data_IF_870720025227
#
_entry.id   IF_870720025227
#
_cell.length_a   1.000
_cell.length_b   1.000
_cell.length_c   1.000
_cell.angle_alpha   90.00
_cell.angle_beta   90.00
_cell.angle_gamma   90.00
#
_symmetry.space_group_name_H-M   'P 1'
#
loop_
_entity.id
_entity.type
_entity.pdbx_description
1 polymer ?
#
# COMPACT_ATOMS: atom_id res chain seq x y z
N UNK A 1 -23.63 39.14 -20.07
CA UNK A 1 -22.04 39.38 -19.51
C UNK A 1 -21.90 39.94 -17.89
N UNK A 2 -23.03 41.01 -18.10
CA UNK A 2 -22.83 41.83 -17.00
C UNK A 2 -23.23 41.21 -15.58
N UNK A 3 -24.01 39.84 -15.67
CA UNK A 3 -25.29 39.26 -14.54
C UNK A 3 -23.98 38.45 -14.39
N UNK A 4 -23.61 37.63 -14.79
CA UNK A 4 -22.27 36.34 -14.96
C UNK A 4 -21.23 37.38 -13.73
N UNK A 5 -20.65 38.25 -14.02
CA UNK A 5 -19.39 39.03 -13.70
C UNK A 5 -20.15 39.37 -11.64
N UNK A 6 -21.09 40.04 -12.34
CA UNK A 6 -21.97 40.46 -10.73
C UNK A 6 -22.27 39.16 -9.85
N UNK A 7 -22.51 38.06 -10.20
CA UNK A 7 -23.18 36.98 -9.66
C UNK A 7 -21.53 36.14 -8.79
N UNK A 8 -20.58 36.01 -9.53
CA UNK A 8 -19.33 35.82 -9.32
C UNK A 8 -18.66 36.68 -8.43
N UNK A 9 -18.63 37.94 -8.30
CA UNK A 9 -18.60 39.02 -7.48
C UNK A 9 -19.43 39.01 -5.92
N UNK A 10 -20.66 38.50 -6.06
CA UNK A 10 -21.29 38.02 -5.00
C UNK A 10 -20.90 37.38 -4.21
N UNK A 11 -20.47 36.26 -5.35
CA UNK A 11 -20.06 34.75 -4.87
C UNK A 11 -18.66 34.66 -3.79
N UNK A 12 -17.60 35.52 -4.70
CA UNK A 12 -16.34 35.70 -4.14
C UNK A 12 -16.43 36.86 -2.74
N UNK A 13 -17.92 37.63 -2.27
CA UNK A 13 -18.07 38.37 -1.21
C UNK A 13 -18.55 37.68 -0.16
N UNK A 14 -19.12 35.85 -0.82
CA UNK A 14 -19.97 35.54 0.49
C UNK A 14 -19.79 35.00 0.96
N UNK A 15 -20.10 34.03 2.56
CA UNK A 15 -19.42 33.09 3.34
C UNK A 15 -18.92 31.92 2.74
N UNK A 16 -19.25 31.62 1.05
CA UNK A 16 -19.00 30.43 0.34
C UNK A 16 -17.81 30.56 0.29
N UNK A 17 -16.70 31.64 -0.49
CA UNK A 17 -15.49 32.05 -0.65
C UNK A 17 -14.69 31.54 0.88
N UNK A 18 -14.92 32.81 2.01
CA UNK A 18 -14.44 32.13 3.16
C UNK A 18 -14.47 30.96 3.76
N UNK A 19 -15.86 29.95 3.68
CA UNK A 19 -15.57 28.49 3.76
C UNK A 19 -14.09 27.79 3.04
N UNK A 20 -14.45 28.10 1.36
CA UNK A 20 -13.42 27.71 0.70
C UNK A 20 -11.80 27.85 1.12
N UNK A 21 -11.88 29.12 1.82
CA UNK A 21 -10.20 29.41 2.17
C UNK A 21 -10.31 28.96 3.36
N UNK A 22 -11.28 28.43 4.17
CA UNK A 22 -10.79 27.79 5.13
C UNK A 22 -10.48 26.05 5.20
N UNK A 23 -11.21 25.89 4.52
CA UNK A 23 -11.36 24.33 4.07
C UNK A 23 -9.85 24.46 3.28
N UNK A 24 -9.32 25.19 2.06
CA UNK A 24 -8.21 24.60 1.38
C UNK A 24 -6.80 25.16 2.32
N UNK A 25 -7.25 26.22 3.84
CA UNK A 25 -5.77 26.53 4.65
C UNK A 25 -5.97 24.96 5.76
N UNK A 26 -7.31 24.52 6.45
CA UNK A 26 -6.62 23.60 6.90
C UNK A 26 -6.31 21.67 5.98
N UNK A 27 -6.93 21.96 5.01
CA UNK A 27 -5.96 21.01 3.61
C UNK A 27 -4.32 20.85 4.03
N UNK A 28 -3.99 22.48 3.63
CA UNK A 28 -2.52 22.60 3.53
C UNK A 28 -1.80 22.65 4.93
N UNK A 29 -2.51 23.33 6.03
CA UNK A 29 -1.83 23.05 7.89
C UNK A 29 -2.19 21.26 7.47
N UNK A 30 -2.92 20.44 7.19
CA UNK A 30 -2.60 19.00 7.52
C UNK A 30 -1.55 18.25 6.89
N UNK A 31 -1.80 18.74 5.85
CA UNK A 31 -0.73 18.06 4.46
C UNK A 31 0.85 19.02 5.06
N UNK A 32 0.78 20.11 5.51
CA UNK A 32 2.41 20.42 6.44
C UNK A 32 2.82 18.98 7.82
N UNK A 33 1.79 19.13 8.77
CA UNK A 33 1.25 18.27 9.28
C UNK A 33 1.20 16.65 9.20
N UNK A 34 1.05 15.98 8.19
CA UNK A 34 0.95 14.32 7.84
C UNK A 34 2.25 14.11 8.17
N UNK A 35 3.72 14.35 7.70
CA UNK A 35 4.68 13.58 8.33
C UNK A 35 5.14 13.74 9.36
N UNK A 36 4.87 14.46 10.32
CA UNK A 36 4.90 14.89 12.01
C UNK A 36 5.05 13.23 12.70
N UNK A 37 4.04 12.02 11.99
CA UNK A 37 3.68 10.79 12.16
C UNK A 37 4.64 9.91 12.05
N UNK A 38 5.21 10.39 10.65
CA UNK A 38 6.44 9.31 10.46
C UNK A 38 7.61 9.46 10.83
N UNK A 39 7.88 10.58 11.49
CA UNK A 39 9.57 11.49 12.16
C UNK A 39 9.48 11.09 13.59
N UNK A 40 8.17 10.82 14.26
CA UNK A 40 7.73 10.59 15.04
C UNK A 40 8.89 9.19 15.19
N UNK A 41 7.50 8.27 14.46
CA UNK A 41 8.37 7.09 14.74
C UNK A 41 9.59 6.93 14.32
N UNK A 42 10.07 7.10 13.10
CA UNK A 42 11.38 7.20 13.11
C UNK A 42 12.43 7.55 14.05
N UNK A 43 12.39 8.78 14.88
CA UNK A 43 13.08 8.80 15.88
C UNK A 43 12.60 7.84 17.28
N UNK A 44 11.25 7.91 17.01
CA UNK A 44 11.52 6.75 17.94
C UNK A 44 12.23 4.98 17.97
N UNK A 45 12.29 4.61 16.89
CA UNK A 45 13.32 3.23 15.88
C UNK A 45 14.40 4.00 16.87
N UNK A 46 15.11 5.32 16.01
CA UNK A 46 16.56 5.95 16.39
C UNK A 46 16.47 5.23 18.13
N UNK A 47 15.86 6.59 18.75
CA UNK A 47 16.32 5.92 19.99
C UNK A 47 16.26 4.76 20.72
N UNK A 48 15.27 3.86 20.25
CA UNK A 48 15.44 2.32 20.40
C UNK A 48 17.07 1.31 19.72
N UNK A 49 17.07 1.94 18.87
CA UNK A 49 18.61 1.63 18.71
C UNK A 49 19.65 1.88 19.30
N UNK A 50 19.71 3.28 19.78
CA UNK A 50 20.57 3.49 20.26
C UNK A 50 20.47 3.51 22.28
N UNK A 51 19.47 3.06 22.29
CA UNK A 51 19.29 1.73 24.13
C UNK A 51 18.62 2.92 24.65
N UNK A 52 17.95 3.96 24.72
CA UNK A 52 17.64 5.37 25.23
C UNK A 52 16.64 5.32 26.16
N UNK A 53 15.59 3.82 25.54
CA UNK A 53 14.31 3.83 25.82
C UNK A 53 14.21 2.67 26.58
N UNK A 54 15.18 1.88 27.41
CA UNK A 54 15.63 0.31 28.15
C UNK A 54 14.75 0.30 29.40
N UNK A 55 14.18 1.17 29.58
CA UNK A 55 13.86 0.83 31.51
C UNK A 55 12.55 0.67 31.59
N UNK A 56 11.38 0.38 30.54
CA UNK A 56 10.16 0.22 30.85
C UNK A 56 9.76 -1.47 30.81
N UNK A 57 10.31 -1.81 30.29
CA UNK A 57 9.98 -3.33 29.70
C UNK A 57 10.35 -4.52 30.69
N UNK A 58 11.43 -4.38 32.18
CA UNK A 58 11.67 -5.32 32.96
C UNK A 58 10.60 -5.29 33.97
N UNK A 59 9.45 -4.55 33.84
CA UNK A 59 8.56 -4.76 35.29
C UNK A 59 7.26 -5.33 34.89
N UNK A 60 6.93 -5.77 33.58
CA UNK A 60 5.64 -6.79 32.89
C UNK A 60 5.77 -8.03 33.12
N UNK A 61 6.44 -8.46 33.58
CA UNK A 61 6.94 -10.20 32.84
C UNK A 61 7.04 -11.14 34.36
N UNK A 62 6.26 -10.68 35.48
CA UNK A 62 6.30 -11.48 36.74
C UNK A 62 4.62 -12.27 36.81
N UNK A 63 4.97 -13.56 36.65
CA UNK A 63 3.70 -14.02 37.22
C UNK A 63 4.21 -15.89 36.96
N UNK A 64 4.27 -16.60 37.84
CA UNK A 64 4.24 -18.14 37.63
C UNK A 64 4.78 -19.24 37.32
N UNK A 65 5.98 -19.21 37.43
CA UNK A 65 6.38 -20.24 37.76
C UNK A 65 5.24 -21.58 37.71
N UNK A 66 5.01 -22.51 37.47
CA UNK A 66 4.41 -23.66 37.49
C UNK A 66 4.14 -24.93 36.42
N UNK A 67 4.90 -26.03 37.03
CA UNK A 67 5.78 -27.52 36.31
C UNK A 67 4.38 -27.42 35.44
N UNK A 68 3.85 -27.88 34.08
CA UNK A 68 3.81 -28.47 33.42
C UNK A 68 4.73 -29.54 31.92
N UNK A 69 4.43 -30.68 32.32
CA UNK A 69 5.26 -31.73 31.76
C UNK A 69 5.60 -31.99 30.16
N UNK A 70 6.59 -32.49 29.76
CA UNK A 70 6.95 -32.78 28.49
C UNK A 70 5.62 -33.56 27.69
N UNK A 71 5.46 -33.13 26.04
CA UNK A 71 4.58 -34.05 25.77
C UNK A 71 5.37 -34.50 24.52
N UNK A 72 6.08 -35.86 23.99
CA UNK A 72 6.69 -36.46 23.35
C UNK A 72 5.83 -36.10 21.84
N UNK A 73 7.19 -35.37 21.18
CA UNK A 73 7.16 -36.50 19.61
C UNK A 73 5.91 -36.19 18.69
N UNK A 74 5.19 -35.12 18.32
CA UNK A 74 4.78 -34.85 17.16
C UNK A 74 5.69 -34.47 16.10
N UNK A 75 5.70 -35.49 15.26
CA UNK A 75 6.65 -35.32 13.76
C UNK A 75 5.57 -33.71 13.19
N UNK A 76 6.33 -32.65 13.31
CA UNK A 76 5.81 -31.94 12.13
C UNK A 76 6.35 -32.50 10.94
N UNK A 77 4.99 -32.33 10.04
CA UNK A 77 5.32 -32.71 8.36
C UNK A 77 6.05 -31.97 7.84
N UNK A 78 7.65 -32.29 6.68
CA UNK A 78 8.25 -31.81 6.58
C UNK A 78 7.62 -30.96 5.73
N UNK A 79 7.09 -29.52 5.88
CA UNK A 79 6.85 -28.69 5.38
C UNK A 79 8.01 -27.72 4.75
N UNK A 80 8.42 -27.44 3.78
CA UNK A 80 9.44 -26.96 2.90
C UNK A 80 9.39 -25.50 3.35
N UNK A 81 10.61 -25.31 3.58
CA UNK A 81 10.32 -23.84 3.64
C UNK A 81 9.66 -22.83 2.24
N UNK A 82 8.63 -22.41 2.75
CA UNK A 82 7.93 -21.41 1.66
C UNK A 82 9.06 -20.15 1.44
N UNK A 83 9.26 -19.94 0.47
CA UNK A 83 10.18 -18.64 -0.10
C UNK A 83 9.53 -18.23 -1.15
N UNK A 84 8.01 -18.20 -1.19
CA UNK A 84 7.39 -16.93 -1.92
C UNK A 84 6.43 -16.16 -0.83
N UNK A 85 6.34 -15.04 -1.36
CA UNK A 85 5.45 -13.78 -0.46
C UNK A 85 4.43 -13.09 -1.05
N UNK A 86 3.74 -13.34 -1.07
CA UNK A 86 2.39 -12.05 -1.83
C UNK A 86 1.78 -11.34 -0.34
N UNK A 87 2.11 -10.04 -0.74
CA UNK A 87 1.83 -8.53 0.06
C UNK A 87 0.91 -8.08 -0.90
N UNK A 88 0.08 -7.86 -0.11
CA UNK A 88 -1.21 -7.34 -0.73
C UNK A 88 -1.31 -5.97 0.07
N UNK A 89 -1.35 -4.49 -0.51
CA UNK A 89 -1.19 -2.83 -0.08
C UNK A 89 -2.33 -2.49 -1.01
N UNK A 90 -3.48 -2.04 0.42
CA UNK A 90 -4.72 -1.51 -0.36
C UNK A 90 -4.96 0.07 -0.75
N UNK A 91 -5.72 0.38 -1.71
CA UNK A 91 -5.07 1.59 -1.78
C UNK A 91 -5.94 2.67 -0.98
N UNK A 92 -6.45 4.16 -1.73
CA UNK A 92 -6.32 5.18 -0.81
C UNK A 92 -7.85 5.33 0.18
N UNK A 93 -8.49 4.46 -0.55
CA UNK A 93 -9.89 4.15 -0.29
C UNK A 93 -10.01 3.45 1.03
N UNK A 94 -8.59 2.31 1.61
CA UNK A 94 -8.81 1.35 2.40
C UNK A 94 -9.01 2.06 4.22
N UNK A 95 -9.41 1.71 4.95
CA UNK A 95 -9.69 2.12 6.56
C UNK A 95 -8.88 1.85 7.13
N UNK A 96 -8.54 0.83 7.19
CA UNK A 96 -7.03 -0.14 8.20
C UNK A 96 -6.17 -0.85 7.43
N UNK A 97 -5.64 -1.34 8.74
CA UNK A 97 -5.07 -2.55 8.42
C UNK A 97 -5.36 -4.35 8.56
N UNK A 98 -6.68 -4.13 8.65
CA UNK A 98 -7.59 -5.21 9.23
C UNK A 98 -8.95 -5.19 8.27
N UNK A 99 -9.18 -3.99 7.53
CA UNK A 99 -10.29 -4.02 6.44
C UNK A 99 -10.28 -4.07 5.10
N UNK A 100 -10.08 -5.36 4.77
CA UNK A 100 -10.12 -5.14 3.34
C UNK A 100 -11.19 -5.36 2.92
N UNK A 101 -11.71 -5.14 1.50
CA UNK A 101 -13.16 -5.00 1.40
C UNK A 101 -13.61 -6.13 0.75
N UNK A 102 -14.93 -7.17 0.87
CA UNK A 102 -15.07 -8.16 0.20
C UNK A 102 -14.27 -8.64 -0.77
N UNK A 103 -14.49 -7.77 -2.08
CA UNK A 103 -13.70 -7.72 -2.95
C UNK A 103 -12.36 -8.39 -3.22
N UNK A 104 -11.80 -7.55 -2.41
CA UNK A 104 -10.45 -7.77 -1.92
C UNK A 104 -9.88 -8.56 -1.30
N UNK A 105 -10.57 -9.34 -0.16
CA UNK A 105 -10.27 -10.58 0.42
C UNK A 105 -10.58 -11.71 -0.41
N UNK A 106 -11.63 -11.89 -1.26
CA UNK A 106 -11.70 -12.65 -2.42
C UNK A 106 -10.78 -12.81 -3.15
N UNK A 107 -10.13 -12.08 -3.56
CA UNK A 107 -9.16 -11.64 -4.59
C UNK A 107 -8.06 -12.26 -4.36
N UNK A 108 -7.58 -11.72 -2.88
CA UNK A 108 -5.91 -12.71 -1.83
C UNK A 108 -6.50 -14.00 -1.67
N UNK A 109 -7.65 -13.93 -0.91
CA UNK A 109 -7.91 -15.78 -1.07
C UNK A 109 -7.73 -16.20 -2.19
N UNK A 110 -8.91 -16.15 -3.14
CA UNK A 110 -8.66 -17.27 -3.96
C UNK A 110 -6.39 -17.16 -4.91
N UNK A 111 -6.54 -15.72 -5.00
CA UNK A 111 -4.80 -15.96 -5.70
C UNK A 111 -3.82 -16.79 -4.67
N UNK A 112 -4.14 -17.15 -3.24
CA UNK A 112 -3.36 -17.82 -2.48
C UNK A 112 -3.94 -19.36 -2.73
N UNK A 113 -5.02 -19.80 -2.42
CA UNK A 113 -5.12 -21.27 -2.47
C UNK A 113 -5.27 -21.70 -4.47
N UNK A 114 -4.92 -20.57 -5.44
CA UNK A 114 -4.24 -20.63 -6.55
C UNK A 114 -2.31 -21.43 -6.57
N UNK A 115 -2.18 -20.41 -5.88
CA UNK A 115 -0.53 -20.78 -5.35
C UNK A 115 -0.18 -21.23 -3.82
N UNK A 116 -0.30 -22.32 -3.58
CA UNK A 116 -0.59 -22.85 -2.48
C UNK A 116 1.52 -22.53 -1.96
N UNK A 117 2.15 -22.32 -3.14
CA UNK A 117 3.99 -22.46 -2.72
C UNK A 117 3.92 -20.78 -1.89
N UNK A 118 3.12 -20.02 -2.02
CA UNK A 118 3.37 -18.51 -1.54
C UNK A 118 2.55 -18.31 -0.15
N UNK A 119 3.08 -17.68 0.50
CA UNK A 119 2.47 -16.65 2.00
C UNK A 119 1.61 -15.72 1.47
N UNK A 120 0.47 -15.46 1.98
CA UNK A 120 -0.27 -13.94 1.87
C UNK A 120 -0.08 -13.45 3.10
N UNK A 121 0.33 -12.16 2.89
CA UNK A 121 0.26 -11.19 3.98
C UNK A 121 -0.44 -9.84 3.36
N UNK A 122 -1.72 -9.84 4.07
CA UNK A 122 -2.60 -9.01 3.48
C UNK A 122 -2.82 -7.98 5.02
N UNK A 123 -2.38 -8.11 5.67
CA UNK A 123 -2.66 -6.94 7.20
C UNK A 123 -1.64 -5.82 7.15
N UNK A 124 -1.35 -5.95 6.09
CA UNK A 124 -0.16 -4.34 6.15
C UNK A 124 -1.13 -3.25 5.71
N UNK A 125 -1.06 -2.06 6.10
CA UNK A 125 -1.94 -0.63 5.93
C UNK A 125 -0.56 0.04 5.29
N UNK A 126 -0.77 0.67 4.44
CA UNK A 126 0.28 0.95 3.32
C UNK A 126 0.54 2.40 3.97
N UNK A 127 -0.43 3.07 4.74
CA UNK A 127 -0.52 4.20 4.87
C UNK A 127 -0.30 4.94 6.56
N UNK A 128 0.78 3.43 7.66
CA UNK A 128 1.18 3.79 8.71
C UNK A 128 2.24 3.36 8.38
N UNK A 129 3.55 4.30 8.32
CA UNK A 129 4.61 3.57 8.95
C UNK A 129 5.03 2.79 10.30
N UNK A 130 4.28 2.73 11.37
CA UNK A 130 4.10 2.09 12.39
C UNK A 130 3.20 0.52 12.20
N UNK A 131 2.34 0.68 11.20
CA UNK A 131 1.65 -0.26 10.49
C UNK A 131 0.62 -0.81 11.94
N UNK A 132 0.12 0.43 12.35
CA UNK A 132 -1.09 0.40 13.31
C UNK A 132 -2.30 1.34 13.00
N UNK A 133 -3.48 0.67 12.69
CA UNK A 133 -4.71 1.64 12.88
C UNK A 133 -5.06 2.58 13.23
N UNK A 134 -6.09 2.81 12.66
CA UNK A 134 -5.79 4.84 13.13
C UNK A 134 -6.08 4.92 14.65
N UNK A 135 -6.99 4.21 15.11
CA UNK A 135 -6.62 4.23 17.00
C UNK A 135 -5.67 3.81 17.24
N UNK A 136 -4.38 3.75 16.96
CA UNK A 136 -2.90 3.59 17.29
C UNK A 136 -2.22 4.57 17.67
N UNK A 137 -2.39 5.69 17.18
CA UNK A 137 -1.50 6.92 17.14
C UNK A 137 -2.64 8.07 18.49
N UNK A 138 -1.09 7.77 19.56
CA UNK A 138 -1.88 8.44 21.11
C UNK A 138 -1.83 9.57 21.02
N UNK A 139 -1.75 10.36 20.15
CA UNK A 139 -1.84 12.18 20.37
C UNK A 139 -3.53 12.27 19.70
N UNK A 140 -4.19 11.67 18.67
CA UNK A 140 -5.23 12.17 18.14
C UNK A 140 -6.07 10.48 17.88
N UNK A 141 -6.01 9.91 18.58
CA UNK A 141 -6.61 8.16 18.84
C UNK A 141 -8.27 8.72 19.41
N UNK A 142 -8.41 9.81 20.34
CA UNK A 142 -10.05 10.32 20.28
C UNK A 142 -10.47 10.32 19.13
N UNK A 143 -10.16 11.34 18.56
CA UNK A 143 -10.49 11.80 16.92
C UNK A 143 -10.93 10.98 15.66
N UNK A 144 -9.42 9.97 15.62
CA UNK A 144 -9.97 8.80 14.95
C UNK A 144 -10.97 7.75 15.19
N UNK A 145 -11.13 7.81 16.73
CA UNK A 145 -12.22 7.16 17.05
C UNK A 145 -13.33 7.74 16.91
N UNK A 146 -13.80 8.54 16.55
CA UNK A 146 -15.04 9.44 16.58
C UNK A 146 -15.03 9.26 14.99
N UNK A 147 -14.37 9.75 14.20
CA UNK A 147 -14.71 9.42 12.52
C UNK A 147 -14.68 8.11 12.50
N UNK A 148 -13.86 7.06 12.90
CA UNK A 148 -14.42 5.77 12.34
C UNK A 148 -16.05 5.49 13.16
N UNK A 149 -16.11 5.63 14.06
CA UNK A 149 -17.75 5.43 14.52
C UNK A 149 -18.95 6.26 13.79
N UNK A 150 -18.65 7.29 13.31
CA UNK A 150 -19.03 8.37 12.54
C UNK A 150 -19.54 7.63 11.21
N UNK A 151 -18.45 6.60 10.39
CA UNK A 151 -18.87 5.30 9.01
C UNK A 151 -20.10 5.08 9.23
N UNK A 152 -20.91 5.85 8.01
CA UNK A 152 -21.84 5.40 7.20
C UNK A 152 -23.02 6.82 7.57
N UNK A 153 -22.78 8.12 8.30
CA UNK A 153 -23.72 8.77 8.06
C UNK A 153 -22.75 9.93 7.12
N UNK A 154 -23.40 10.12 6.61
CA UNK A 154 -23.32 11.04 5.24
C UNK A 154 -22.11 12.57 5.30
N UNK A 155 -21.21 12.21 4.65
CA UNK A 155 -19.98 12.99 4.08
C UNK A 155 -18.91 13.35 5.13
N UNK A 156 -18.81 13.60 6.51
CA UNK A 156 -17.88 13.99 6.88
C UNK A 156 -16.56 12.43 7.39
N UNK A 157 -16.65 11.22 7.37
CA UNK A 157 -15.63 10.33 7.89
C UNK A 157 -14.74 9.59 6.57
N UNK A 158 -15.41 8.86 5.61
CA UNK A 158 -14.68 8.84 5.10
C UNK A 158 -13.85 9.62 3.65
N UNK A 159 -14.58 10.83 3.65
CA UNK A 159 -13.66 11.41 2.83
C UNK A 159 -12.46 12.10 3.83
N UNK A 160 -12.33 12.34 4.64
CA UNK A 160 -11.09 12.57 5.54
C UNK A 160 -10.14 11.47 5.42
N UNK A 161 -11.09 10.26 5.71
CA UNK A 161 -9.64 8.98 5.47
C UNK A 161 -8.66 9.21 4.21
N UNK A 162 -9.79 9.10 2.92
CA UNK A 162 -9.44 9.16 1.41
C UNK A 162 -8.27 10.78 1.42
N UNK A 163 -8.52 11.58 2.37
CA UNK A 163 -7.74 12.83 2.10
C UNK A 163 -6.12 12.42 2.82
N UNK A 164 -6.25 11.94 4.09
CA UNK A 164 -4.96 11.36 4.87
C UNK A 164 -4.83 10.93 4.30
N UNK A 165 -5.11 9.10 3.57
CA UNK A 165 -4.22 8.73 2.81
C UNK A 165 -3.49 9.04 1.62
N UNK A 166 -4.08 10.27 0.78
CA UNK A 166 -3.72 10.82 -0.13
C UNK A 166 -2.49 11.46 -0.04
N UNK A 167 -2.83 11.92 1.71
CA UNK A 167 -1.34 12.58 1.95
C UNK A 167 0.18 11.72 2.54
N UNK A 168 -0.44 10.33 3.00
CA UNK A 168 0.36 9.55 3.07
C UNK A 168 0.89 9.13 1.63
N UNK A 169 0.03 9.15 0.84
CA UNK A 169 0.53 8.84 -1.22
C UNK A 169 1.64 9.69 -1.35
N UNK A 170 1.31 10.92 -0.82
CA UNK A 170 1.90 11.93 -1.55
C UNK A 170 3.33 12.06 -0.57
N UNK A 171 3.59 11.81 0.70
CA UNK A 171 4.68 11.74 1.57
C UNK A 171 5.33 10.76 0.86
N UNK A 172 5.14 9.13 0.75
CA UNK A 172 5.95 7.94 0.22
C UNK A 172 6.46 9.03 -1.50
N UNK A 173 5.69 10.11 -2.22
CA UNK A 173 6.62 10.50 -2.95
C UNK A 173 7.77 11.46 -3.01
N UNK A 174 7.43 11.97 -1.72
CA UNK A 174 8.19 13.03 -1.43
C UNK A 174 9.47 12.82 -1.30
N UNK A 175 10.44 13.46 -1.59
CA UNK A 175 11.95 13.04 -1.36
C UNK A 175 12.55 13.46 -0.37
N UNK A 176 12.31 14.19 0.75
CA UNK A 176 12.30 14.69 1.98
C UNK A 176 12.47 13.53 3.23
N UNK A 177 10.86 13.14 2.61
CA UNK A 177 9.89 12.15 3.56
C UNK A 177 10.24 10.38 2.82
N UNK A 178 9.81 10.58 1.66
CA UNK A 178 9.41 9.89 1.19
C UNK A 178 10.39 8.04 1.58
N UNK A 179 11.84 8.37 1.98
CA UNK A 179 12.62 7.90 2.36
C UNK A 179 12.46 6.91 3.73
N UNK A 180 12.37 7.83 4.48
CA UNK A 180 11.91 7.51 6.02
C UNK A 180 10.45 6.92 5.91
N UNK A 181 9.62 7.13 5.13
CA UNK A 181 7.89 6.66 5.22
C UNK A 181 8.24 4.98 4.74
N UNK A 182 8.78 5.16 3.24
CA UNK A 182 8.54 3.72 2.76
C UNK A 182 9.73 2.81 3.20
N UNK A 183 10.93 2.97 3.83
CA UNK A 183 11.80 2.56 4.95
C UNK A 183 10.97 2.10 5.99
N UNK A 184 9.89 2.91 6.65
CA UNK A 184 8.94 2.45 7.55
C UNK A 184 8.12 1.41 7.04
N UNK A 185 7.61 1.52 6.23
CA UNK A 185 6.12 0.70 5.01
C UNK A 185 7.66 -0.75 5.04
N UNK A 186 8.29 -0.44 4.60
CA UNK A 186 9.48 -1.94 4.11
C UNK A 186 9.42 -2.49 5.69
N UNK A 187 9.83 -2.04 6.85
CA UNK A 187 9.94 -2.69 8.14
C UNK A 187 8.13 -3.95 8.24
N UNK A 188 7.48 -2.69 8.13
CA UNK A 188 6.22 -3.46 8.59
C UNK A 188 5.85 -4.53 7.43
N UNK A 189 6.10 -4.70 6.48
CA UNK A 189 5.94 -6.05 5.53
C UNK A 189 6.50 -6.77 6.35
N UNK A 190 8.05 -6.93 6.66
CA UNK A 190 8.93 -7.69 7.12
C UNK A 190 8.10 -8.25 8.34
N UNK A 191 7.79 -7.15 9.51
CA UNK A 191 7.27 -7.77 10.42
C UNK A 191 5.90 -8.46 10.52
N UNK A 192 5.28 -8.08 9.27
CA UNK A 192 4.04 -9.07 8.80
C UNK A 192 4.99 -10.59 8.08
N UNK A 193 5.64 -10.55 7.00
CA UNK A 193 6.00 -11.83 6.82
C UNK A 193 6.19 -12.69 7.71
N UNK A 194 7.36 -12.04 8.86
CA UNK A 194 7.65 -13.27 9.78
C UNK A 194 6.86 -13.61 10.50
N UNK A 195 5.18 -12.68 10.73
CA UNK A 195 4.48 -13.40 11.99
C UNK A 195 3.37 -14.21 11.27
N UNK A 196 3.51 -14.44 9.75
CA UNK A 196 3.27 -15.35 8.85
C UNK A 196 3.88 -16.90 9.09
N UNK A 197 5.19 -16.35 8.36
CA UNK A 197 6.17 -17.93 8.40
C UNK A 197 7.47 -17.19 8.72
N UNK A 198 8.12 -17.72 9.25
CA UNK A 198 9.98 -17.60 9.45
C UNK A 198 10.42 -17.20 7.87
N UNK A 199 11.00 -16.09 8.09
CA UNK A 199 12.33 -15.57 6.50
C UNK A 199 13.22 -16.55 7.30
N UNK A 200 13.94 -17.09 6.20
CA UNK A 200 15.37 -17.56 6.45
C UNK A 200 16.00 -16.65 5.35
N UNK A 201 16.63 -15.90 5.28
CA UNK A 201 17.58 -15.55 3.97
C UNK A 201 18.55 -16.16 4.34
N UNK A 202 18.75 -16.63 2.30
CA UNK A 202 19.96 -17.17 2.58
C UNK A 202 20.61 -16.38 1.12
N UNK A 203 21.59 -16.49 1.09
CA UNK A 203 22.63 -15.92 -0.03
C UNK A 203 22.27 -16.26 -1.32
N UNK A 204 22.13 -17.60 -1.11
CA UNK A 204 21.93 -18.68 -2.55
C UNK A 204 20.65 -18.54 -3.19
N UNK A 205 19.84 -18.31 -2.37
CA UNK A 205 18.37 -18.65 -2.74
C UNK A 205 17.24 -17.17 -2.45
N UNK A 206 17.25 -16.25 -3.68
CA UNK A 206 16.69 -15.15 -2.79
C UNK A 206 15.03 -15.50 -2.61
N UNK A 207 14.81 -14.32 -1.77
CA UNK A 207 12.98 -14.59 -1.18
C UNK A 207 12.21 -13.91 -2.05
N UNK A 208 11.15 -14.77 -2.77
CA UNK A 208 9.91 -14.27 -3.59
C UNK A 208 9.67 -13.22 -3.47
N UNK A 209 9.08 -11.86 -3.65
CA UNK A 209 8.27 -11.05 -3.19
C UNK A 209 7.58 -10.66 -4.54
N UNK A 210 6.52 -10.81 -4.15
CA UNK A 210 5.13 -10.37 -4.92
C UNK A 210 4.99 -9.18 -4.32
N UNK A 211 4.95 -7.80 -4.76
CA UNK A 211 3.59 -6.64 -3.82
C UNK A 211 2.83 -6.45 -4.78
N UNK A 212 1.67 -6.56 -4.15
CA UNK A 212 -0.33 -6.38 -4.85
C UNK A 212 0.03 -4.68 -4.65
N UNK A 213 0.15 -3.76 -5.33
CA UNK A 213 -0.67 -2.68 -4.82
C UNK A 213 -1.72 -2.12 -5.35
N UNK A 214 -2.77 -1.50 -5.47
CA UNK A 214 -3.92 -1.11 -6.07
C UNK A 214 -4.01 0.67 -5.08
N UNK A 215 -4.53 1.54 -6.59
CA UNK A 215 -4.32 2.70 -6.71
C UNK A 215 -3.22 3.19 -6.14
N UNK A 216 -3.17 4.59 -4.88
CA UNK A 216 -1.68 5.25 -4.25
C UNK A 216 -1.26 3.88 -3.56
N UNK A 217 -1.76 2.66 -3.30
CA UNK A 217 -1.02 1.28 -2.59
C UNK A 217 0.39 0.71 -3.57
N UNK A 218 0.18 0.82 -5.13
CA UNK A 218 1.23 1.18 -5.91
C UNK A 218 2.59 1.66 -6.11
N UNK A 219 1.99 2.87 -5.59
CA UNK A 219 3.66 4.29 -5.36
C UNK A 219 4.07 3.53 -4.14
N UNK A 220 3.40 2.80 -2.86
CA UNK A 220 3.57 2.74 -1.19
C UNK A 220 4.46 1.47 -1.65
N UNK A 221 4.23 0.37 -2.56
CA UNK A 221 4.76 -0.85 -2.90
C UNK A 221 6.44 -0.82 -3.82
N UNK A 222 6.12 0.33 -4.46
CA UNK A 222 7.01 0.51 -5.44
C UNK A 222 8.45 1.80 -4.19
N UNK A 223 7.76 2.37 -3.32
CA UNK A 223 8.61 2.89 -2.65
C UNK A 223 9.80 2.18 -1.44
N UNK A 224 8.60 0.94 -1.18
CA UNK A 224 9.65 -0.34 -0.26
C UNK A 224 10.27 -0.97 -0.74
N UNK A 225 10.37 -1.24 -2.65
CA UNK A 225 11.10 -2.20 -3.23
C UNK A 225 12.76 -2.00 -2.66
N UNK A 226 13.46 -0.77 -2.72
CA UNK A 226 14.71 -0.73 -2.49
C UNK A 226 14.93 -1.36 -1.00
N UNK A 227 14.55 -1.34 0.24
CA UNK A 227 14.96 -1.36 1.31
C UNK A 227 14.88 -3.08 1.39
N UNK A 228 13.20 -3.78 1.23
CA UNK A 228 13.13 -5.01 0.87
C UNK A 228 14.13 -5.77 0.13
N UNK A 229 14.67 -4.83 -0.99
CA UNK A 229 15.99 -6.37 -1.50
C UNK A 229 17.01 -6.04 -1.04
N UNK A 230 17.65 -4.15 -0.74
CA UNK A 230 18.70 -4.34 0.69
C UNK A 230 18.92 -5.59 1.82
N UNK A 231 17.59 -5.94 2.33
CA UNK A 231 17.30 -6.39 3.57
C UNK A 231 17.36 -7.67 3.40
N UNK A 232 16.59 -8.31 2.59
CA UNK A 232 16.02 -9.67 2.29
C UNK A 232 16.65 -10.55 1.06
N UNK A 233 17.76 -9.78 0.66
CA UNK A 233 18.17 -10.42 -0.69
C UNK A 233 17.54 -10.94 -1.51
N UNK A 234 15.78 -10.19 -2.03
CA UNK A 234 14.75 -10.62 -2.26
C UNK A 234 14.63 -10.31 -3.71
N UNK A 235 14.32 -11.07 -4.97
CA UNK A 235 13.86 -10.96 -5.82
C UNK A 235 11.77 -10.45 -6.20
N UNK A 236 12.11 -9.06 -6.19
CA UNK A 236 10.88 -8.12 -6.16
C UNK A 236 10.25 -8.05 -7.21
N UNK A 237 8.85 -9.01 -7.85
CA UNK A 237 7.65 -8.16 -8.75
C UNK A 237 6.46 -7.48 -8.18
N UNK A 238 6.07 -6.23 -8.81
CA UNK A 238 5.31 -4.99 -8.15
C UNK A 238 4.12 -5.50 -9.62
N UNK A 239 3.03 -5.57 -8.81
CA UNK A 239 1.77 -5.84 -9.37
C UNK A 239 0.82 -4.56 -9.35
N UNK A 240 0.63 -3.97 -10.22
CA UNK A 240 0.01 -2.38 -9.92
C UNK A 240 -0.98 -2.70 -10.40
N UNK A 241 -2.53 -2.43 -9.72
CA UNK A 241 -3.60 -2.46 -9.92
C UNK A 241 -4.39 -1.25 -10.38
N UNK A 242 -4.96 -0.82 -11.13
CA UNK A 242 -5.27 0.98 -11.38
C UNK A 242 -4.46 1.68 -10.52
N UNK A 243 -3.01 1.39 -10.53
CA UNK A 243 -1.61 2.57 -9.70
C UNK A 243 -1.39 3.77 -9.80
N UNK A 244 -1.60 4.39 -9.32
CA UNK A 244 -1.14 5.86 -9.43
C UNK A 244 0.23 6.07 -8.78
N UNK A 245 1.46 6.33 -9.66
CA UNK A 245 2.87 6.12 -8.77
C UNK A 245 3.55 7.51 -9.83
N UNK A 246 4.81 7.62 -9.51
CA UNK A 246 5.37 8.88 -9.92
C UNK A 246 6.53 8.32 -10.82
N UNK A 247 6.76 7.30 -10.52
CA UNK A 247 8.08 6.63 -11.81
C UNK A 247 9.58 6.95 -11.42
N UNK A 248 9.82 7.76 -9.81
CA UNK A 248 11.24 7.70 -9.50
C UNK A 248 11.63 6.74 -8.83
N UNK A 249 10.66 6.32 -7.85
CA UNK A 249 11.33 5.41 -6.49
C UNK A 249 10.96 4.10 -7.01
N UNK A 250 11.63 3.04 -6.80
CA UNK A 250 11.82 1.98 -6.70
C UNK A 250 11.79 0.93 -7.79
N UNK A 251 11.74 1.77 -9.43
CA UNK A 251 11.57 1.12 -10.36
C UNK A 251 13.44 0.64 -10.66
N UNK A 252 14.07 1.19 -9.98
CA UNK A 252 15.43 0.67 -9.86
C UNK A 252 16.06 -0.70 -9.58
N UNK A 253 15.47 -0.92 -8.08
CA UNK A 253 15.19 -1.91 -6.88
C UNK A 253 14.44 -3.16 -7.96
N UNK A 254 12.96 -3.23 -8.17
CA UNK A 254 12.29 -4.54 -8.56
C UNK A 254 12.96 -4.59 -9.73
N UNK A 255 12.61 -6.20 -10.16
CA UNK A 255 12.82 -7.00 -10.83
C UNK A 255 12.34 -6.74 -12.42
N UNK A 256 10.26 -6.93 -11.58
CA UNK A 256 9.16 -6.85 -12.99
C UNK A 256 8.49 -5.87 -11.90
N UNK A 257 7.61 -5.41 -12.68
CA UNK A 257 6.53 -4.22 -12.39
C UNK A 257 5.27 -4.59 -13.62
N UNK A 258 4.11 -4.97 -13.48
CA UNK A 258 3.11 -4.95 -14.21
C UNK A 258 1.93 -4.54 -14.00
N UNK A 259 1.71 -3.67 -14.63
CA UNK A 259 0.53 -2.69 -14.40
C UNK A 259 -0.62 -2.93 -15.22
N UNK A 260 -1.35 -3.08 -14.58
CA UNK A 260 -2.85 -3.53 -14.73
C UNK A 260 -3.42 -2.46 -14.79
N UNK A 261 -4.42 -2.04 -15.39
CA UNK A 261 -5.42 -0.91 -15.94
C UNK A 261 -6.84 -0.84 -16.76
N UNK A 262 -7.85 -0.42 -16.17
CA UNK A 262 -9.18 -0.84 -16.75
C UNK A 262 -9.28 0.27 -17.75
N UNK A 263 -10.24 -0.25 -19.27
CA UNK A 263 -10.02 1.08 -19.59
C UNK A 263 -11.36 2.04 -19.87
N UNK A 264 -11.90 2.00 -18.86
CA UNK A 264 -12.58 3.33 -17.62
C UNK A 264 -12.39 3.77 -16.68
N UNK A 265 -10.74 3.48 -16.28
CA UNK A 265 -10.17 3.77 -15.10
C UNK A 265 -9.30 5.18 -15.56
N UNK A 266 -9.86 6.90 -15.28
CA UNK A 266 -9.22 7.35 -16.11
C UNK A 266 -8.56 7.85 -14.79
N UNK A 267 -8.47 7.52 -13.30
CA UNK A 267 -7.42 7.40 -12.59
C UNK A 267 -6.11 7.30 -12.34
N UNK A 268 -5.61 6.44 -12.83
CA UNK A 268 -4.63 5.79 -13.61
C UNK A 268 -3.50 6.54 -14.44
N UNK A 269 -4.44 7.37 -15.28
CA UNK A 269 -3.88 7.83 -16.57
C UNK A 269 -3.52 9.55 -16.03
N UNK A 270 -4.01 10.02 -14.71
CA UNK A 270 -3.67 10.98 -13.67
C UNK A 270 -1.84 10.76 -13.77
N UNK A 271 -1.32 9.76 -13.00
CA UNK A 271 -0.35 9.78 -12.90
C UNK A 271 0.85 10.28 -14.21
N UNK A 272 0.38 9.82 -15.50
CA UNK A 272 1.27 10.05 -16.36
C UNK A 272 1.01 11.48 -16.93
N UNK A 273 0.10 12.35 -16.41
CA UNK A 273 0.07 13.70 -16.55
C UNK A 273 0.72 14.02 -15.93
N UNK A 274 0.44 14.38 -14.81
CA UNK A 274 1.16 15.02 -13.13
C UNK A 274 2.51 14.65 -13.01
N UNK A 275 2.84 13.43 -13.17
CA UNK A 275 4.94 13.27 -12.71
C UNK A 275 5.37 13.18 -13.94
N UNK A 276 6.48 14.22 -14.13
CA UNK A 276 7.19 14.43 -15.40
C UNK A 276 8.06 13.03 -15.46
N UNK A 277 8.74 12.02 -14.45
CA UNK A 277 9.33 10.79 -14.56
C UNK A 277 8.48 9.73 -15.08
N UNK A 278 7.32 9.74 -15.28
CA UNK A 278 6.37 9.14 -16.17
C UNK A 278 6.36 9.87 -18.07
N UNK A 279 6.90 10.51 -18.27
CA UNK A 279 6.89 11.13 -19.57
C UNK A 279 7.88 10.17 -20.59
N UNK A 280 7.30 10.21 -21.57
CA UNK A 280 8.03 8.51 -22.38
C UNK A 280 9.25 9.47 -22.99
N UNK A 281 9.85 10.97 -23.05
CA UNK A 281 10.61 11.91 -23.28
C UNK A 281 11.79 12.10 -22.04
N UNK A 282 11.67 11.50 -21.05
CA UNK A 282 12.27 11.75 -20.34
C UNK A 282 13.03 10.68 -19.80
N UNK A 283 13.99 9.88 -20.35
CA UNK A 283 14.58 9.01 -20.62
C UNK A 283 15.41 8.25 -19.62
N UNK A 284 16.10 9.21 -18.29
CA UNK A 284 16.77 9.27 -17.21
C UNK A 284 15.62 8.73 -16.05
N UNK A 285 14.23 8.67 -16.25
CA UNK A 285 13.78 8.23 -15.06
C UNK A 285 13.93 6.46 -14.66
N UNK A 286 13.46 6.71 -13.96
CA UNK A 286 13.75 4.98 -13.22
C UNK A 286 12.39 4.00 -13.99
N UNK A 287 11.27 4.60 -14.37
CA UNK A 287 10.14 4.50 -15.00
C UNK A 287 10.59 4.10 -16.18
N UNK A 288 11.17 5.02 -16.88
CA UNK A 288 11.51 4.95 -18.54
C UNK A 288 12.57 3.93 -18.57
N UNK A 289 13.74 3.62 -17.74
CA UNK A 289 14.79 2.69 -17.79
C UNK A 289 14.08 1.33 -17.72
N UNK A 290 13.48 1.12 -16.82
CA UNK A 290 12.13 -0.27 -16.84
C UNK A 290 11.73 -0.34 -17.63
N UNK A 291 10.94 0.59 -18.54
CA UNK A 291 10.37 0.02 -19.72
C UNK A 291 11.15 -0.19 -21.02
N UNK A 292 12.52 0.28 -20.99
CA UNK A 292 13.02 0.60 -21.90
C UNK A 292 14.40 -1.06 -21.80
N UNK A 293 13.82 -1.52 -20.47
CA UNK A 293 14.85 -2.76 -20.42
C UNK A 293 13.81 -3.94 -20.33
N UNK A 294 12.57 -4.01 -20.37
CA UNK A 294 11.67 -4.63 -20.78
C UNK A 294 11.24 -5.23 -19.20
N UNK A 295 11.40 -4.33 -17.97
CA UNK A 295 11.39 -4.65 -16.55
C UNK A 295 9.91 -4.10 -16.46
N UNK A 296 8.95 -3.41 -16.89
CA UNK A 296 7.40 -3.25 -16.98
C UNK A 296 6.99 -3.37 -18.20
N UNK A 297 5.77 -3.59 -17.74
CA UNK A 297 4.78 -4.27 -18.85
C UNK A 297 3.21 -3.52 -18.31
N UNK A 298 2.57 -3.03 -19.48
CA UNK A 298 1.11 -2.78 -19.33
C UNK A 298 0.33 -3.50 -19.66
N UNK A 299 -0.58 -3.97 -18.92
CA UNK A 299 -2.00 -5.01 -19.12
C UNK A 299 -3.17 -4.60 -19.23
N UNK A 300 -4.15 -4.70 -19.75
CA UNK A 300 -5.23 -4.14 -19.92
C UNK A 300 -6.40 -5.36 -19.47
N UNK A 301 -6.51 -5.08 -18.26
CA UNK A 301 -7.42 -5.99 -17.28
C UNK A 301 -8.78 -6.35 -17.69
N UNK A 302 -9.55 -4.92 -18.45
CA UNK A 302 -10.92 -5.11 -18.72
C UNK A 302 -11.81 -3.53 -19.02
N UNK A 303 -13.13 -3.88 -18.61
CA UNK A 303 -13.66 -2.95 -18.43
C UNK A 303 -14.31 -1.88 -16.87
N UNK A 304 -12.86 -2.31 -16.60
CA UNK A 304 -13.24 -1.84 -15.07
C UNK A 304 -12.85 -0.13 -15.06
N UNK A 305 -13.21 0.53 -14.04
CA UNK A 305 -13.45 1.88 -12.87
C UNK A 305 -12.28 1.76 -12.25
N UNK A 306 -12.11 3.15 -11.76
CA UNK A 306 -10.49 3.16 -10.49
C UNK A 306 -11.71 2.46 -9.35
N UNK A 307 -12.81 2.23 -9.03
CA UNK A 307 -13.32 2.13 -7.76
C UNK A 307 -14.57 1.78 -7.74
N UNK A 308 -15.26 1.31 -6.55
CA UNK A 308 -17.06 0.68 -6.46
C UNK A 308 -17.79 -0.57 -7.33
N UNK A 309 -18.20 -0.89 -7.25
CA UNK A 309 -18.73 -2.68 -7.52
C UNK A 309 -18.16 -2.74 -9.05
N UNK A 310 -17.95 -1.65 -9.83
CA UNK A 310 -17.48 -1.58 -11.10
C UNK A 310 -15.98 -1.37 -11.50
N UNK A 311 -15.11 -1.43 -10.05
CA UNK A 311 -13.81 -1.14 -9.57
C UNK A 311 -13.24 -2.19 -10.10
N UNK A 312 -11.76 -2.46 -9.73
CA UNK A 312 -11.04 -3.48 -9.80
C UNK A 312 -11.46 -4.89 -9.17
N UNK A 313 -11.60 -4.72 -7.85
CA UNK A 313 -12.34 -5.82 -6.83
C UNK A 313 -13.77 -5.50 -6.72
N UNK A 314 -14.39 -5.08 -8.08
CA UNK A 314 -16.15 -5.09 -8.07
C UNK A 314 -16.55 -6.18 -8.21
N UNK A 315 -17.82 -6.63 -7.10
CA UNK A 315 -18.64 -7.48 -7.23
C UNK A 315 -19.73 -8.02 -8.08
N UNK A 316 -20.34 -6.62 -8.82
CA UNK A 316 -20.79 -6.54 -10.02
C UNK A 316 -20.66 -7.23 -10.93
N UNK A 317 -20.89 -8.19 -11.65
CA UNK A 317 -21.15 -8.63 -13.00
C UNK A 317 -20.48 -7.38 -14.49
N UNK A 318 -19.89 -8.27 -15.08
CA UNK A 318 -19.46 -7.54 -16.57
C UNK A 318 -20.24 -8.15 -17.29
N UNK A 319 -20.32 -7.88 -18.74
CA UNK A 319 -21.07 -8.41 -19.86
C UNK A 319 -20.77 -9.58 -20.07
N UNK A 320 -19.91 -10.31 -20.05
CA UNK A 320 -19.12 -11.41 -20.15
C UNK A 320 -20.03 -12.67 -19.00
N UNK A 321 -20.35 -12.07 -18.12
CA UNK A 321 -21.19 -12.89 -16.99
C UNK A 321 -20.07 -12.98 -15.57
N UNK A 322 -18.59 -12.48 -15.96
CA UNK A 322 -17.70 -12.53 -14.85
C UNK A 322 -18.31 -11.47 -13.84
N UNK A 323 -17.87 -11.98 -12.48
CA UNK A 323 -17.54 -10.34 -11.84
C UNK A 323 -16.16 -9.43 -12.10
N UNK A 324 -16.05 -8.01 -11.69
CA UNK A 324 -14.97 -7.64 -12.34
C UNK A 324 -13.50 -7.84 -11.83
N UNK A 325 -13.82 -8.61 -10.02
CA UNK A 325 -12.72 -9.18 -9.31
C UNK A 325 -12.44 -10.13 -10.10
N UNK A 326 -13.05 -11.36 -10.83
CA UNK A 326 -13.15 -12.52 -11.58
C UNK A 326 -11.68 -11.86 -12.73
N UNK A 327 -12.28 -11.24 -13.03
CA UNK A 327 -11.58 -10.63 -14.74
C UNK A 327 -10.20 -9.90 -13.85
N UNK A 328 -9.86 -9.26 -12.76
CA UNK A 328 -8.56 -8.90 -12.56
C UNK A 328 -7.93 -9.89 -11.70
N UNK A 329 -8.99 -10.76 -11.41
CA UNK A 329 -7.80 -12.36 -10.51
C UNK A 329 -7.70 -13.18 -12.07
N UNK A 330 -8.33 -13.28 -13.00
CA UNK A 330 -7.81 -14.10 -14.35
C UNK A 330 -6.88 -13.40 -14.94
N UNK A 331 -6.46 -11.88 -14.94
CA UNK A 331 -4.95 -11.43 -15.31
C UNK A 331 -3.74 -11.53 -14.83
N UNK A 332 -4.37 -11.17 -13.42
CA UNK A 332 -3.11 -11.02 -12.40
C UNK A 332 -2.76 -12.94 -12.23
N UNK A 333 -3.49 -13.85 -11.78
CA UNK A 333 -2.99 -15.59 -12.59
C UNK A 333 -2.04 -15.64 -13.64
N UNK A 334 -2.53 -14.88 -14.75
CA UNK A 334 -1.62 -15.23 -16.07
C UNK A 334 -0.49 -14.58 -15.84
N UNK A 335 -0.05 -13.92 -15.10
CA UNK A 335 1.38 -13.53 -15.15
C UNK A 335 2.75 -14.29 -15.16
N UNK A 336 3.55 -14.03 -15.89
CA UNK A 336 4.76 -15.11 -15.42
C UNK A 336 5.91 -14.80 -14.68
N UNK A 337 4.85 -14.53 -13.39
CA UNK A 337 5.59 -14.21 -12.74
C UNK A 337 5.54 -15.16 -11.36
N UNK A 338 4.71 -15.93 -11.51
CA UNK A 338 3.90 -17.17 -10.62
C UNK A 338 4.95 -18.29 -11.44
N UNK A 339 5.56 -18.74 -12.75
CA UNK A 339 6.39 -19.80 -13.50
C UNK A 339 7.51 -19.03 -12.86
N UNK A 340 8.00 -20.39 -12.25
CA UNK A 340 9.57 -20.08 -11.98
C UNK A 340 10.13 -19.92 -13.32
N UNK A 341 10.31 -19.44 -14.03
CA UNK A 341 10.90 -19.63 -15.75
C UNK A 341 12.47 -18.85 -15.47
N UNK A 342 13.72 -20.05 -14.66
CA UNK A 342 15.18 -18.71 -14.86
C UNK A 342 14.67 -18.18 -16.62
N UNK A 343 14.94 -17.03 -16.36
CA UNK A 343 15.52 -16.20 -17.54
C UNK A 343 16.64 -17.05 -18.27
N UNK A 344 16.56 -17.39 -19.54
CA UNK A 344 17.28 -17.60 -20.46
C UNK A 344 18.96 -16.38 -20.02
#
# INVERSE_FOLDING_TARGET
MLKLTGWILIWLRGGSLKLLVIATTILIVWGITAPVGTLVWWLGQSAETLGLKQKNRLESGRSNSGNIETPANKRIPNSGVLNCYIIFLPGVGDFSADELTPGEEFFLKTLVDVHPECVAVGDIFPYSAANKSLGGQRLFAPVWRFVERAKGKIISGDLLIKIRNLWRFAISLDYRYGQVYNQGIATAIIERMEAKHPILISPNQPIKIILIGTSGGAQVALGATPYLKEWLNAKISVVSVGGVFSGKVGFNAVNRVYHLHGNRDIIDDIGGVVFPSRWQWLVNSGFNQARQQGRYAEIISGPHKHDGNQGYFGEDRAENGLTYVDLILKKVNKLPIWSDRKSP
#
